data_IF_455313922694
#
_entry.id   IF_455313922694
#
_cell.length_a   1.000
_cell.length_b   1.000
_cell.length_c   1.000
_cell.angle_alpha   90.00
_cell.angle_beta   90.00
_cell.angle_gamma   90.00
#
_symmetry.space_group_name_H-M   'P 1'
#
loop_
_entity.id
_entity.type
_entity.pdbx_description
1 polymer ?
#
# COMPACT_ATOMS: atom_id res chain seq x y z
N UNK A 1 -22.61 24.65 -1.78
CA UNK A 1 -21.50 24.59 -1.28
C UNK A 1 -21.18 23.09 -1.74
N UNK A 2 -20.31 23.02 -2.72
CA UNK A 2 -19.51 22.17 -3.23
C UNK A 2 -18.53 21.31 -2.18
N UNK A 3 -18.68 20.87 -0.96
CA UNK A 3 -17.21 20.14 -0.45
C UNK A 3 -16.49 19.40 -0.95
N UNK A 4 -15.36 20.21 -1.95
CA UNK A 4 -14.22 19.21 -2.05
C UNK A 4 -13.31 18.81 -1.17
N UNK A 5 -14.10 17.46 -0.75
CA UNK A 5 -13.94 16.74 -0.12
C UNK A 5 -11.57 16.33 -0.41
N UNK A 6 -10.97 16.94 -0.34
CA UNK A 6 -9.25 16.52 -0.01
C UNK A 6 -9.15 15.13 0.34
N UNK A 7 -9.20 14.53 -0.11
CA UNK A 7 -9.16 12.89 -0.29
C UNK A 7 -7.25 13.13 -0.10
N UNK A 8 -6.95 12.91 1.23
CA UNK A 8 -5.34 13.58 1.64
C UNK A 8 -4.76 11.90 1.32
N UNK A 9 -4.97 11.67 0.05
CA UNK A 9 -3.72 10.26 -0.27
C UNK A 9 -2.48 10.60 0.20
N UNK A 10 -2.07 9.61 1.60
CA UNK A 10 -0.71 9.94 1.80
C UNK A 10 -0.06 8.94 1.16
N UNK A 11 0.61 9.88 0.50
CA UNK A 11 1.87 8.80 -0.34
C UNK A 11 2.93 8.33 0.49
N UNK A 12 3.60 7.42 0.27
CA UNK A 12 4.14 7.11 1.38
C UNK A 12 5.64 6.26 0.37
N UNK A 13 6.61 6.05 0.49
CA UNK A 13 8.10 5.61 0.50
C UNK A 13 8.55 5.21 1.65
N UNK A 14 8.80 3.94 0.98
CA UNK A 14 10.01 3.05 1.93
C UNK A 14 11.09 2.36 1.68
N UNK A 15 11.80 2.91 2.45
CA UNK A 15 13.52 2.72 2.07
C UNK A 15 14.02 1.08 2.70
N UNK A 16 14.30 0.42 2.06
CA UNK A 16 15.43 -0.68 2.57
C UNK A 16 16.62 -0.54 3.46
N UNK A 17 16.55 -0.34 5.00
CA UNK A 17 18.25 0.22 5.09
C UNK A 17 19.56 -0.75 5.23
N UNK A 18 19.07 -1.80 4.35
CA UNK A 18 20.46 -2.76 4.52
C UNK A 18 20.88 -3.09 3.14
N UNK A 19 20.21 -2.89 1.77
CA UNK A 19 20.13 -3.02 0.58
C UNK A 19 20.11 -1.37 -0.26
N UNK A 20 19.18 -0.65 0.46
CA UNK A 20 18.89 0.72 -0.25
C UNK A 20 17.42 0.39 -1.40
N UNK A 21 16.81 -0.58 -1.28
CA UNK A 21 15.86 -1.06 -2.25
C UNK A 21 14.88 0.15 -2.04
N UNK A 22 14.62 0.69 -2.69
CA UNK A 22 13.21 1.54 -2.60
C UNK A 22 11.98 0.81 -3.41
N UNK A 23 10.60 1.54 -2.30
CA UNK A 23 8.86 1.15 -3.24
C UNK A 23 8.45 2.77 -2.82
N UNK A 24 8.20 3.39 -3.76
CA UNK A 24 7.62 4.70 -3.78
C UNK A 24 6.29 4.53 -4.45
N UNK A 25 5.70 5.82 -3.80
CA UNK A 25 4.41 5.97 -4.60
C UNK A 25 3.06 4.96 -4.33
N UNK A 26 3.55 4.67 -2.83
CA UNK A 26 2.60 3.50 -2.05
C UNK A 26 1.19 4.57 -1.39
N UNK A 27 0.16 4.08 -1.42
CA UNK A 27 -0.94 4.49 -0.60
C UNK A 27 -1.06 4.17 0.21
N UNK A 28 -1.58 4.63 1.58
CA UNK A 28 -1.89 4.03 2.84
C UNK A 28 -3.14 5.33 3.13
N UNK A 29 -4.65 5.01 3.45
CA UNK A 29 -5.67 5.67 3.85
C UNK A 29 -6.82 5.80 3.69
N UNK A 30 -6.80 6.17 5.30
CA UNK A 30 -8.14 5.31 6.30
C UNK A 30 -9.17 6.62 6.34
N UNK A 31 -10.90 6.33 5.96
CA UNK A 31 -11.67 7.14 5.83
C UNK A 31 -12.13 8.73 6.81
N UNK A 32 -12.50 9.27 5.70
CA UNK A 32 -13.73 10.23 5.99
C UNK A 32 -14.74 9.80 5.12
N UNK A 33 -16.05 8.83 4.98
CA UNK A 33 -17.04 9.16 4.22
C UNK A 33 -16.95 8.01 2.77
N UNK A 34 -15.97 7.48 2.59
CA UNK A 34 -15.87 6.96 0.99
C UNK A 34 -15.50 5.68 1.05
N UNK A 35 -16.10 4.86 0.18
CA UNK A 35 -15.85 3.26 0.25
C UNK A 35 -14.77 2.44 -0.12
N UNK A 36 -13.24 3.06 -0.26
CA UNK A 36 -12.35 2.95 -0.76
C UNK A 36 -11.48 3.02 0.49
N UNK A 37 -10.48 1.91 0.75
CA UNK A 37 -9.53 1.59 1.73
C UNK A 37 -8.39 0.88 0.66
N UNK A 38 -7.33 1.77 0.21
CA UNK A 38 -6.14 1.31 0.04
C UNK A 38 -5.40 0.74 1.10
N UNK A 39 -5.30 -0.96 0.63
CA UNK A 39 -4.33 -1.34 1.46
C UNK A 39 -3.01 -1.86 1.02
N UNK A 40 -1.89 -1.98 1.36
CA UNK A 40 -1.00 -2.02 0.97
C UNK A 40 -0.61 -3.95 1.06
N UNK A 41 -0.63 -4.40 -0.75
CA UNK A 41 -0.52 -6.04 -0.72
C UNK A 41 0.92 -6.34 -1.40
N UNK A 42 0.97 -7.44 -0.71
CA UNK A 42 2.74 -8.48 -1.61
C UNK A 42 2.19 -9.57 -2.19
N UNK A 43 2.36 -9.71 -3.56
CA UNK A 43 2.45 -10.90 -3.65
C UNK A 43 3.74 -11.97 -3.36
N UNK A 44 3.17 -12.62 -2.80
CA UNK A 44 4.01 -14.25 -2.20
C UNK A 44 4.92 -14.38 -3.03
N UNK A 45 4.76 -14.63 -4.66
CA UNK A 45 5.47 -15.24 -5.46
C UNK A 45 6.54 -14.11 -6.01
N UNK A 46 6.35 -13.33 -6.68
CA UNK A 46 6.63 -12.19 -7.33
C UNK A 46 7.58 -11.23 -6.55
N UNK A 47 7.45 -11.25 -4.76
CA UNK A 47 7.24 -10.47 -4.13
C UNK A 47 6.94 -8.73 -4.13
N UNK A 48 6.31 -8.63 -5.19
CA UNK A 48 6.11 -7.25 -5.98
C UNK A 48 4.81 -6.25 -4.75
N UNK A 49 5.00 -5.25 -4.27
CA UNK A 49 3.99 -4.26 -3.46
C UNK A 49 3.20 -3.50 -3.75
N UNK A 50 2.04 -3.56 -3.94
CA UNK A 50 1.35 -3.06 -4.60
C UNK A 50 0.01 -2.14 -3.72
N UNK A 51 -0.54 -0.94 -3.84
CA UNK A 51 -1.48 -0.69 -3.33
C UNK A 51 -2.97 -1.08 -3.72
N UNK A 52 -3.73 -1.74 -3.32
CA UNK A 52 -5.11 -2.18 -4.01
C UNK A 52 -6.12 -1.13 -2.95
N UNK A 53 -7.06 -0.91 -3.86
CA UNK A 53 -8.29 -0.59 -3.45
C UNK A 53 -8.98 -2.00 -3.03
N UNK A 54 -9.44 -2.35 -2.02
CA UNK A 54 -10.40 -3.43 -1.27
C UNK A 54 -11.26 -3.22 -0.36
N UNK A 55 -12.78 -3.40 -0.69
CA UNK A 55 -13.82 -3.12 -0.13
C UNK A 55 -13.33 -3.29 1.29
N UNK A 56 -14.35 -2.92 2.32
CA UNK A 56 -13.82 -3.18 3.41
C UNK A 56 -14.37 -4.51 4.85
N UNK A 57 -15.71 -5.25 3.67
CA UNK A 57 -16.11 -6.83 4.03
C UNK A 57 -14.72 -7.62 3.40
N UNK A 58 -14.33 -7.19 2.08
CA UNK A 58 -13.12 -8.22 2.21
C UNK A 58 -11.82 -8.25 2.70
N UNK A 59 -11.40 -6.87 3.65
CA UNK A 59 -10.25 -6.71 4.01
C UNK A 59 -10.55 -7.83 5.80
N UNK A 60 -11.88 -7.29 6.16
CA UNK A 60 -12.38 -8.12 7.40
C UNK A 60 -12.21 -9.80 7.51
N UNK A 61 -12.48 -10.30 5.99
CA UNK A 61 -12.76 -11.57 5.58
C UNK A 61 -10.98 -12.22 5.11
N UNK A 62 -10.35 -11.24 4.85
CA UNK A 62 -8.89 -11.95 4.36
C UNK A 62 -8.72 -12.27 2.83
N UNK A 63 -10.08 -12.01 2.17
CA UNK A 63 -10.38 -12.28 0.91
C UNK A 63 -9.83 -11.19 -0.25
N UNK A 64 -8.44 -11.04 -0.18
CA UNK A 64 -7.12 -10.53 -1.09
C UNK A 64 -7.66 -10.48 -2.59
N UNK A 65 -7.07 -10.01 -3.55
CA UNK A 65 -7.29 -10.34 -5.21
C UNK A 65 -6.16 -11.19 -5.49
N UNK A 66 -6.46 -11.82 -6.89
CA UNK A 66 -4.88 -12.49 -7.03
C UNK A 66 -3.95 -11.66 -7.91
N UNK A 67 -2.42 -11.50 -7.54
CA UNK A 67 -1.56 -10.62 -7.76
C UNK A 67 -1.52 -10.45 -9.93
N UNK A 68 -1.46 -9.61 -10.47
CA UNK A 68 -1.85 -9.66 -12.09
C UNK A 68 -0.28 -10.33 -12.33
N UNK A 69 0.65 -10.28 -12.04
CA UNK A 69 2.01 -10.69 -11.98
C UNK A 69 1.83 -12.43 -12.33
N UNK A 70 1.58 -13.04 -11.19
CA UNK A 70 1.58 -14.49 -10.73
C UNK A 70 0.09 -15.38 -10.75
N UNK A 71 -0.85 -14.65 -10.78
CA UNK A 71 -2.23 -14.87 -10.91
C UNK A 71 -2.66 -15.39 -9.46
N UNK A 72 -1.21 -15.44 -8.58
CA UNK A 72 -1.96 -16.18 -6.83
C UNK A 72 -2.09 -15.10 -6.10
N UNK A 73 -3.25 -15.44 -4.82
CA UNK A 73 -3.47 -14.71 -3.52
C UNK A 73 -2.37 -13.79 -3.29
N UNK A 74 -2.61 -12.58 -2.98
CA UNK A 74 -1.81 -11.69 -2.59
C UNK A 74 -2.13 -11.59 -0.96
N UNK A 75 -1.62 -10.88 -0.35
CA UNK A 75 -1.29 -10.77 1.35
C UNK A 75 -0.69 -9.44 1.73
N UNK A 76 -1.35 -9.41 2.93
CA UNK A 76 -1.07 -8.19 3.78
C UNK A 76 0.70 -7.82 3.58
N UNK A 77 0.74 -6.83 2.66
CA UNK A 77 2.69 -6.57 3.37
C UNK A 77 2.86 -6.25 4.78
N UNK A 78 3.87 -7.09 5.06
CA UNK A 78 4.21 -6.57 6.49
C UNK A 78 5.59 -5.83 6.59
N UNK A 79 5.16 -4.72 5.33
CA UNK A 79 6.72 -3.39 4.96
C UNK A 79 7.89 -4.20 5.37
N UNK A 80 8.45 -5.67 4.70
CA UNK A 80 9.30 -5.83 4.76
C UNK A 80 10.07 -5.92 3.13
N UNK A 81 11.22 -5.84 3.24
CA UNK A 81 12.11 -5.55 1.64
C UNK A 81 11.48 -6.66 1.28
N UNK A 82 11.28 -7.21 -0.03
CA UNK A 82 10.92 -7.53 -0.94
C UNK A 82 12.66 -8.50 -1.71
N UNK A 83 13.49 -8.07 -1.08
CA UNK A 83 15.03 -8.09 -1.95
C UNK A 83 15.86 -8.92 -0.26
N UNK A 84 15.40 -8.45 0.48
CA UNK A 84 16.39 -9.21 1.80
C UNK A 84 15.55 -9.03 2.75
N UNK A 85 14.14 -9.27 2.71
CA UNK A 85 12.80 -9.72 3.99
C UNK A 85 13.66 -8.50 5.08
N UNK A 86 14.71 -7.54 5.34
CA UNK A 86 14.59 -6.54 6.43
C UNK A 86 13.46 -5.56 6.15
N UNK A 87 12.75 -4.87 7.51
CA UNK A 87 11.60 -4.41 7.33
C UNK A 87 12.05 -2.96 7.19
N UNK A 88 11.47 -2.32 6.03
CA UNK A 88 11.74 -1.07 5.56
C UNK A 88 11.00 0.19 6.48
N UNK A 89 12.22 1.17 6.30
CA UNK A 89 11.41 2.53 7.27
C UNK A 89 10.91 3.23 6.35
N UNK A 90 9.47 3.89 6.31
CA UNK A 90 8.31 4.52 6.08
C UNK A 90 9.17 5.59 6.09
N UNK A 91 9.12 6.43 5.28
CA UNK A 91 9.06 8.02 4.93
C UNK A 91 7.65 8.87 4.42
N UNK A 92 7.35 9.39 4.92
CA UNK A 92 5.98 10.25 4.20
C UNK A 92 6.19 11.59 2.97
N UNK A 93 6.02 10.98 2.08
CA UNK A 93 5.66 12.07 1.03
C UNK A 93 4.74 13.05 1.30
N UNK A 94 4.84 14.16 1.82
CA UNK A 94 3.88 15.04 1.97
C UNK A 94 4.15 16.06 0.68
N UNK A 95 2.75 16.02 -0.06
CA UNK A 95 2.67 17.06 -0.59
C UNK A 95 2.68 18.42 0.25
N UNK A 96 4.28 19.01 0.24
CA UNK A 96 3.59 20.57 0.61
C UNK A 96 2.61 20.95 -0.46
N UNK A 97 1.71 21.45 0.31
CA UNK A 97 0.83 22.69 -0.10
C UNK A 97 1.53 23.70 0.12
N UNK A 98 2.08 24.48 -0.56
CA UNK A 98 2.35 26.12 -0.43
C UNK A 98 1.23 26.50 -0.80
#
# INVERSE_FOLDING_TARGET
MIYKLHMSHSFYKYECPDCGYTIDGLSEGGRLFSEYNYIQLQCPACKKVESINVPYEKEQTGEFPLSECCKVKMQKWDKSCPVCGKKMIQAVLWDDFC
#
